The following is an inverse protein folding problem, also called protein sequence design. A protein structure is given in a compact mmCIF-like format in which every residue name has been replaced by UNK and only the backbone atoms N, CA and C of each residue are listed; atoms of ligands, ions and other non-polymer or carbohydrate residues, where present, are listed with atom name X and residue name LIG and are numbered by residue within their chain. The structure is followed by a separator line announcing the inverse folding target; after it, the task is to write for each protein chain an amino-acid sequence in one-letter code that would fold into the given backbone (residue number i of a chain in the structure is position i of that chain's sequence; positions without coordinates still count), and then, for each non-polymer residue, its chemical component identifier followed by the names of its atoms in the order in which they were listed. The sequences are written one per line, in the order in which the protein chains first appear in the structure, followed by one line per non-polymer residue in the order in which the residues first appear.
data_IF_107771402924
#
_entry.id   IF_107771402924
#
_cell.length_a   1.000
_cell.length_b   1.000
_cell.length_c   1.000
_cell.angle_alpha   90.00
_cell.angle_beta   90.00
_cell.angle_gamma   90.00
#
_symmetry.space_group_name_H-M   'P 1'
#
loop_
_entity.id
_entity.type
_entity.pdbx_description
1 polymer ?
#
# COMPACT_ATOMS: atom_id res chain seq x y z
N UNK A 1 34.96 8.17 3.02
CA UNK A 1 33.85 9.54 2.26
C UNK A 1 33.05 9.10 3.13
N UNK A 2 32.82 10.09 4.20
CA UNK A 2 31.41 9.97 5.32
C UNK A 2 29.79 9.79 4.48
N UNK A 3 29.46 8.96 5.27
CA UNK A 3 28.43 8.37 4.54
C UNK A 3 27.26 9.29 4.55
N UNK A 4 26.39 10.23 4.30
CA UNK A 4 25.35 10.53 4.74
C UNK A 4 24.34 9.58 4.86
N UNK A 5 24.02 9.66 5.89
CA UNK A 5 22.83 9.14 6.24
C UNK A 5 21.27 9.31 5.36
N UNK A 6 20.94 8.35 5.24
CA UNK A 6 19.99 8.94 4.56
C UNK A 6 18.52 9.32 5.64
N UNK A 7 17.73 10.31 5.19
CA UNK A 7 16.97 10.45 5.77
C UNK A 7 15.90 9.80 6.53
N UNK A 8 15.71 9.74 7.83
CA UNK A 8 14.55 8.97 8.17
C UNK A 8 13.27 9.57 7.67
N UNK A 9 12.17 8.67 7.83
CA UNK A 9 10.56 9.29 6.93
C UNK A 9 10.60 8.99 8.43
N UNK A 10 10.07 10.16 9.08
CA UNK A 10 9.53 10.02 10.21
C UNK A 10 7.76 9.96 10.71
N UNK A 11 7.66 9.50 11.33
CA UNK A 11 5.74 9.88 11.89
C UNK A 11 5.38 10.15 13.19
N UNK A 12 5.15 11.85 12.47
CA UNK A 12 5.19 12.81 13.98
C UNK A 12 4.43 12.48 14.42
N UNK A 13 3.03 11.91 14.59
CA UNK A 13 1.91 11.42 15.42
C UNK A 13 1.94 10.42 16.09
N UNK A 14 3.28 9.39 16.05
CA UNK A 14 3.04 7.91 16.40
C UNK A 14 2.54 7.80 17.52
N UNK A 15 1.61 7.00 17.44
CA UNK A 15 1.37 6.38 18.72
C UNK A 15 1.36 4.97 18.88
N UNK A 16 1.85 3.92 19.55
CA UNK A 16 1.75 2.76 19.59
C UNK A 16 0.71 1.66 18.84
N UNK A 17 0.91 0.84 18.51
CA UNK A 17 0.13 -0.01 17.84
C UNK A 17 1.15 -1.57 18.29
N UNK A 18 -0.43 -2.20 18.80
CA UNK A 18 -0.42 -3.92 18.76
C UNK A 18 -0.86 -4.61 16.92
N UNK A 19 -1.15 -3.56 16.29
CA UNK A 19 -1.03 -4.02 14.50
C UNK A 19 0.65 -4.05 13.93
N UNK A 20 0.27 -5.33 13.16
CA UNK A 20 1.66 -5.38 12.78
C UNK A 20 1.47 -4.72 10.84
N UNK A 21 3.17 -4.21 10.48
CA UNK A 21 2.57 -3.68 9.73
C UNK A 21 2.75 -5.19 8.34
N UNK A 22 2.29 -5.19 6.96
CA UNK A 22 2.28 -6.20 6.41
C UNK A 22 3.23 -5.28 4.91
N UNK A 23 4.17 -5.99 4.62
CA UNK A 23 4.97 -5.80 3.55
C UNK A 23 4.55 -6.80 2.44
N UNK A 24 4.15 -6.35 1.12
CA UNK A 24 3.88 -7.80 -0.30
C UNK A 24 4.37 -6.92 -1.16
N UNK A 25 4.93 -7.31 -2.24
CA UNK A 25 5.26 -7.18 -3.57
C UNK A 25 5.62 -8.01 -4.41
N UNK A 26 5.16 -8.32 -5.64
CA UNK A 26 5.22 -9.00 -6.45
C UNK A 26 6.18 -8.41 -7.87
N UNK A 27 7.91 -8.57 -7.61
CA UNK A 27 8.47 -8.10 -9.02
C UNK A 27 8.81 -9.10 -9.60
N UNK A 28 8.27 -9.22 -11.02
CA UNK A 28 8.42 -9.68 -12.21
C UNK A 28 9.67 -9.08 -12.98
N UNK A 29 10.36 -10.24 -13.66
CA UNK A 29 11.52 -10.12 -14.84
C UNK A 29 12.01 -10.60 -14.86
N UNK A 30 13.57 -10.61 -15.43
CA UNK A 30 14.73 -11.89 -15.56
C UNK A 30 15.54 -11.17 -14.89
N UNK A 31 16.53 -11.81 -13.67
CA UNK A 31 16.99 -11.05 -13.21
C UNK A 31 18.45 -11.51 -13.02
N UNK A 32 19.21 -10.56 -13.02
CA UNK A 32 20.92 -10.89 -13.43
C UNK A 32 21.28 -10.97 -11.33
N UNK A 33 22.12 -11.98 -11.89
CA UNK A 33 23.15 -12.47 -10.14
C UNK A 33 23.90 -11.21 -10.12
N UNK A 34 23.83 -11.31 -8.90
CA UNK A 34 24.56 -9.92 -8.02
C UNK A 34 23.55 -9.54 -6.70
N UNK A 35 24.61 -8.28 -6.37
CA UNK A 35 23.95 -7.75 -5.47
C UNK A 35 23.17 -6.43 -5.87
N UNK A 36 21.83 -6.87 -5.28
CA UNK A 36 20.64 -4.78 -5.70
C UNK A 36 21.92 -3.80 -5.13
N UNK A 37 21.51 -2.73 -6.19
CA UNK A 37 22.41 -1.65 -5.76
C UNK A 37 21.42 -0.83 -4.91
N UNK A 38 20.84 -1.13 -4.09
CA UNK A 38 19.96 -0.63 -3.29
C UNK A 38 20.44 0.75 -2.52
N UNK A 39 21.83 0.71 -2.28
CA UNK A 39 21.93 1.89 -2.07
C UNK A 39 21.91 3.13 -2.73
N UNK A 40 22.42 3.08 -4.14
CA UNK A 40 21.47 4.47 -5.24
C UNK A 40 19.95 4.61 -5.09
N UNK A 41 19.19 4.19 -4.35
CA UNK A 41 17.94 4.48 -3.92
C UNK A 41 17.97 4.65 -2.51
N UNK A 42 18.66 4.73 -1.73
CA UNK A 42 18.48 5.24 -0.29
C UNK A 42 18.28 4.10 0.73
N UNK A 43 18.30 2.91 0.45
CA UNK A 43 17.91 1.47 0.90
C UNK A 43 19.29 0.80 1.28
N UNK A 44 20.25 0.39 2.52
CA UNK A 44 20.67 -0.58 2.82
C UNK A 44 20.63 -2.07 3.02
N UNK A 45 19.25 -2.25 2.72
CA UNK A 45 19.09 -3.24 1.99
C UNK A 45 17.18 -4.14 2.35
N UNK A 46 16.82 -5.03 2.30
CA UNK A 46 15.44 -5.15 2.99
C UNK A 46 15.58 -5.31 4.87
N UNK A 47 14.52 -4.82 5.46
CA UNK A 47 14.43 -4.57 6.92
C UNK A 47 13.85 -6.09 7.30
N UNK A 48 14.89 -6.32 8.34
CA UNK A 48 14.94 -7.36 9.37
C UNK A 48 13.53 -7.94 9.68
N UNK A 49 12.74 -9.09 8.96
CA UNK A 49 11.30 -9.79 8.84
C UNK A 49 11.14 -9.54 7.63
N UNK A 50 11.41 -9.26 6.49
CA UNK A 50 11.37 -9.18 4.90
C UNK A 50 12.11 -10.36 4.51
N UNK A 51 11.74 -10.66 4.03
CA UNK A 51 12.16 -11.76 2.76
C UNK A 51 12.16 -11.79 1.62
N UNK A 52 12.96 -12.26 0.97
CA UNK A 52 12.75 -11.94 -0.92
C UNK A 52 12.75 -13.99 -1.11
N UNK A 53 11.91 -13.95 -1.70
CA UNK A 53 11.74 -15.53 -2.59
C UNK A 53 11.73 -15.74 -4.03
N UNK A 54 12.53 -16.21 -4.55
CA UNK A 54 12.54 -16.20 -6.28
C UNK A 54 11.70 -17.60 -6.43
N UNK A 55 10.40 -17.45 -7.85
CA UNK A 55 9.93 -18.34 -7.96
C UNK A 55 9.83 -18.29 -9.74
N UNK A 56 9.98 -19.78 -10.14
CA UNK A 56 9.67 -19.52 -11.23
C UNK A 56 8.31 -19.34 -12.13
N UNK A 57 7.76 -17.99 -12.43
CA UNK A 57 7.06 -17.97 -13.24
C UNK A 57 5.71 -18.75 -13.59
N UNK A 58 6.23 -19.97 -14.58
CA UNK A 58 5.64 -21.13 -14.88
C UNK A 58 4.61 -21.42 -14.27
N UNK A 59 5.61 -21.87 -13.06
CA UNK A 59 4.82 -22.54 -11.70
C UNK A 59 4.25 -21.79 -11.14
N UNK A 60 4.73 -20.84 -10.87
CA UNK A 60 4.14 -19.44 -9.68
C UNK A 60 2.53 -19.37 -10.71
N UNK A 61 2.22 -19.27 -11.98
CA UNK A 61 0.71 -19.36 -12.06
C UNK A 61 -0.15 -20.17 -12.15
N UNK A 62 0.72 -21.49 -11.45
CA UNK A 62 -0.13 -22.57 -11.10
C UNK A 62 -0.55 -22.88 -9.59
N UNK A 63 -0.06 -21.80 -8.76
CA UNK A 63 -1.03 -21.61 -7.46
C UNK A 63 -1.99 -20.93 -7.76
N UNK A 64 -3.06 -21.46 -6.57
CA UNK A 64 -4.70 -20.57 -6.73
C UNK A 64 -5.00 -19.13 -6.54
N UNK A 65 -3.51 -18.77 -5.36
CA UNK A 65 -3.89 -17.38 -4.68
C UNK A 65 -3.12 -16.56 -6.42
N UNK A 66 -2.46 -17.03 -7.13
CA UNK A 66 -1.58 -16.01 -8.72
C UNK A 66 -2.84 -14.81 -8.89
N UNK A 67 -2.13 -13.81 -8.27
CA UNK A 67 -2.78 -12.45 -8.25
C UNK A 67 -2.95 -12.13 -9.93
N UNK A 68 -2.46 -12.81 -11.55
CA UNK A 68 -2.60 -12.30 -12.40
C UNK A 68 -3.82 -12.88 -12.95
N UNK A 69 -4.61 -13.72 -12.40
CA UNK A 69 -5.82 -14.46 -12.81
C UNK A 69 -7.06 -13.89 -12.47
N UNK A 70 -8.17 -14.56 -13.07
CA UNK A 70 -9.63 -14.52 -12.92
C UNK A 70 -9.99 -13.13 -12.90
N UNK A 71 -10.73 -12.42 -12.24
CA UNK A 71 -11.17 -10.74 -12.36
C UNK A 71 -9.87 -9.55 -12.41
N UNK A 72 -9.20 -9.85 -11.19
CA UNK A 72 -8.39 -8.93 -11.33
C UNK A 72 -7.26 -8.89 -12.32
N UNK A 73 -6.73 -10.11 -12.66
CA UNK A 73 -6.24 -10.40 -13.96
C UNK A 73 -6.78 -9.57 -14.84
N UNK A 74 -7.61 -9.86 -15.38
CA UNK A 74 -8.75 -8.78 -16.25
C UNK A 74 -8.28 -7.77 -16.05
N UNK A 75 -8.81 -6.97 -14.63
CA UNK A 75 -9.05 -5.63 -14.29
C UNK A 75 -7.47 -4.86 -14.93
N UNK A 76 -6.54 -5.58 -14.44
CA UNK A 76 -4.69 -5.39 -14.43
C UNK A 76 -4.18 -5.24 -16.29
N UNK A 77 -5.25 -5.91 -16.94
CA UNK A 77 -5.28 -5.92 -18.76
C UNK A 77 -5.43 -4.99 -19.42
N UNK A 78 -6.73 -4.20 -18.80
CA UNK A 78 -7.77 -3.33 -18.81
C UNK A 78 -6.72 -2.15 -18.75
N UNK A 79 -6.65 -1.57 -16.96
CA UNK A 79 -6.12 -0.22 -16.81
C UNK A 79 -4.83 -0.44 -16.81
N UNK A 80 -3.99 -1.56 -16.69
CA UNK A 80 -2.66 -0.93 -17.27
C UNK A 80 -1.78 -1.71 -18.18
N UNK A 81 -2.51 -2.06 -19.44
CA UNK A 81 -1.93 -3.31 -20.22
C UNK A 81 -0.21 -3.66 -20.77
N UNK A 82 0.73 -2.43 -20.70
CA UNK A 82 1.94 -2.58 -20.94
C UNK A 82 2.41 -3.50 -19.50
N UNK A 83 2.22 -2.71 -18.12
CA UNK A 83 2.69 -3.16 -17.65
C UNK A 83 2.15 -5.01 -17.41
N UNK A 84 0.98 -5.35 -17.42
CA UNK A 84 0.50 -6.74 -17.39
C UNK A 84 1.13 -7.25 -18.51
N UNK A 85 1.08 -7.28 -19.65
CA UNK A 85 2.00 -7.76 -20.60
C UNK A 85 3.40 -8.10 -20.32
N UNK A 86 4.24 -7.19 -19.82
CA UNK A 86 5.55 -7.41 -19.74
C UNK A 86 5.60 -8.15 -18.48
N UNK A 87 4.80 -8.25 -17.18
CA UNK A 87 4.40 -9.23 -15.85
C UNK A 87 4.23 -10.61 -16.60
N UNK A 88 3.61 -10.81 -17.48
CA UNK A 88 2.91 -12.09 -18.20
C UNK A 88 4.40 -12.87 -18.75
N UNK A 89 5.00 -11.80 -19.46
CA UNK A 89 5.86 -12.78 -20.45
C UNK A 89 7.29 -13.17 -19.56
N UNK A 90 7.39 -12.17 -18.24
CA UNK A 90 8.66 -12.28 -17.29
C UNK A 90 8.49 -14.15 -16.43
N UNK A 91 10.09 -14.27 -17.12
CA UNK A 91 10.03 -15.96 -16.70
C UNK A 91 10.26 -16.09 -15.69
N UNK A 92 10.51 -14.73 -14.29
CA UNK A 92 10.60 -15.00 -13.28
C UNK A 92 9.53 -14.29 -11.73
N UNK A 93 9.70 -14.11 -11.02
CA UNK A 93 8.93 -13.63 -10.12
C UNK A 93 9.46 -13.48 -8.93
N UNK A 94 10.08 -12.38 -8.05
CA UNK A 94 10.92 -12.32 -6.43
C UNK A 94 9.25 -11.85 -5.74
N UNK A 95 8.94 -12.62 -5.23
CA UNK A 95 8.23 -12.42 -4.15
C UNK A 95 8.56 -11.36 -2.78
N UNK A 96 8.58 -10.32 -2.33
CA UNK A 96 8.85 -9.30 -1.19
C UNK A 96 8.02 -9.44 -0.20
N UNK A 97 7.99 -10.18 0.99
CA UNK A 97 6.98 -10.59 2.02
C UNK A 97 7.92 -9.97 3.35
N UNK A 98 7.00 -9.57 4.53
CA UNK A 98 6.84 -10.04 5.98
C UNK A 98 6.22 -8.78 6.55
N UNK A 99 6.04 -9.44 7.79
CA UNK A 99 5.74 -8.96 8.77
C UNK A 99 6.61 -8.36 9.94
N UNK A 100 6.17 -6.99 9.83
CA UNK A 100 7.05 -6.03 11.41
C UNK A 100 6.24 -5.47 12.56
N UNK A 101 6.76 -5.38 13.65
CA UNK A 101 5.95 -4.92 15.03
C UNK A 101 5.93 -3.45 13.88
N UNK A 102 5.02 -2.41 14.72
CA UNK A 102 4.54 -1.23 14.69
C UNK A 102 6.12 -0.45 14.77
N UNK A 103 6.01 0.58 14.09
CA UNK A 103 7.63 2.02 14.13
C UNK A 103 7.49 2.98 14.28
N UNK A 104 8.26 3.63 14.79
CA UNK A 104 8.46 5.35 15.13
C UNK A 104 8.40 5.74 14.31
N UNK A 105 9.11 5.08 12.75
CA UNK A 105 9.35 5.54 11.37
C UNK A 105 9.12 4.65 10.11
N UNK A 106 8.80 5.22 9.43
CA UNK A 106 8.75 4.43 7.99
C UNK A 106 10.35 3.86 6.89
N UNK A 107 11.11 4.36 7.91
CA UNK A 107 12.60 3.91 7.63
C UNK A 107 12.11 2.19 6.73
N UNK A 108 11.55 1.24 7.29
CA UNK A 108 11.13 -0.25 6.66
C UNK A 108 11.20 0.10 5.38
N UNK A 109 9.69 1.12 5.43
CA UNK A 109 9.29 1.41 3.55
C UNK A 109 10.27 1.96 2.94
N UNK A 110 10.74 2.57 3.18
CA UNK A 110 11.97 3.34 2.65
C UNK A 110 12.93 2.49 1.80
N UNK A 111 13.28 1.29 2.84
CA UNK A 111 14.35 0.32 2.58
C UNK A 111 13.73 -0.78 1.18
N UNK A 112 12.69 -1.04 1.67
CA UNK A 112 11.75 -1.68 0.92
C UNK A 112 11.84 -1.44 -0.69
N UNK A 113 11.34 -0.11 -0.32
CA UNK A 113 11.40 0.65 -1.69
C UNK A 113 12.25 0.71 -2.35
N UNK A 114 13.91 1.12 -1.71
CA UNK A 114 14.81 1.15 -2.35
C UNK A 114 15.46 -0.14 -3.14
N UNK A 115 14.93 -1.47 -2.16
CA UNK A 115 15.07 -2.82 -3.05
C UNK A 115 14.42 -3.00 -3.95
N UNK A 116 13.33 -2.71 -3.96
CA UNK A 116 12.32 -2.68 -5.17
C UNK A 116 12.50 -1.81 -6.27
N UNK A 117 13.02 -0.44 -6.38
CA UNK A 117 14.04 -0.20 -7.10
C UNK A 117 15.03 -0.29 -7.87
N UNK A 118 15.89 -1.13 -7.38
CA UNK A 118 17.32 -1.90 -7.71
C UNK A 118 17.07 -3.38 -8.09
N UNK A 119 15.84 -4.04 -8.49
CA UNK A 119 15.59 -4.88 -8.99
C UNK A 119 14.84 -4.45 -9.75
N UNK A 120 14.33 -3.47 -10.41
CA UNK A 120 14.10 -2.67 -12.15
C UNK A 120 15.30 -2.90 -12.65
N UNK A 121 16.33 -2.52 -11.98
CA UNK A 121 17.63 -2.18 -12.48
C UNK A 121 18.40 -3.32 -12.80
N UNK A 122 17.78 -4.66 -12.20
CA UNK A 122 18.68 -5.84 -11.92
C UNK A 122 17.93 -6.91 -13.53
N UNK A 123 16.78 -6.18 -13.69
CA UNK A 123 15.94 -6.66 -14.87
C UNK A 123 14.50 -6.83 -14.39
N UNK A 124 14.03 -6.49 -13.87
CA UNK A 124 12.64 -6.39 -12.96
C UNK A 124 12.09 -5.27 -14.40
N UNK A 125 10.87 -5.92 -14.56
CA UNK A 125 9.86 -5.32 -15.69
C UNK A 125 8.50 -5.02 -15.06
N UNK A 126 7.93 -5.35 -13.97
CA UNK A 126 6.94 -4.71 -13.55
C UNK A 126 6.98 -5.25 -12.21
N UNK A 127 6.24 -4.48 -11.19
CA UNK A 127 5.82 -4.41 -9.59
C UNK A 127 4.44 -4.69 -9.67
N UNK A 128 3.76 -5.43 -8.30
CA UNK A 128 2.50 -5.67 -8.71
C UNK A 128 2.67 -5.36 -7.08
N UNK A 129 1.89 -4.28 -6.27
CA UNK A 129 1.19 -4.39 -5.11
C UNK A 129 -0.29 -4.96 -4.98
N UNK A 130 -0.48 -5.67 -4.22
CA UNK A 130 -1.79 -6.38 -4.18
C UNK A 130 -2.17 -6.07 -2.93
N UNK A 131 -1.43 -5.00 -2.43
CA UNK A 131 -2.54 -4.35 -0.93
C UNK A 131 -3.52 -3.11 -1.60
N UNK A 132 -2.88 -2.44 -2.53
CA UNK A 132 -3.75 -1.41 -3.41
C UNK A 132 -4.50 -1.62 -4.90
N UNK A 133 -4.35 -3.24 -5.29
CA UNK A 133 -4.65 -3.55 -6.86
C UNK A 133 -3.93 -2.58 -7.66
N UNK A 134 -2.26 -2.52 -7.74
CA UNK A 134 -1.64 -2.07 -8.64
C UNK A 134 -0.84 -2.64 -9.40
N UNK A 135 -0.86 -2.49 -10.49
CA UNK A 135 0.45 -3.08 -11.17
C UNK A 135 0.97 -2.05 -11.97
N UNK A 136 2.33 -2.03 -11.87
CA UNK A 136 3.43 -0.67 -12.20
C UNK A 136 4.44 -1.49 -13.10
N UNK A 137 4.37 -0.85 -14.39
CA UNK A 137 6.11 -1.12 -15.15
C UNK A 137 6.61 -0.18 -14.14
N UNK A 138 8.10 -0.46 -15.15
CA UNK A 138 9.33 0.25 -14.03
C UNK A 138 9.57 1.64 -14.14
N UNK A 139 9.25 2.75 -15.26
CA UNK A 139 9.02 3.93 -15.16
C UNK A 139 8.14 4.48 -14.34
N UNK A 140 6.55 3.82 -14.35
CA UNK A 140 5.68 4.29 -13.50
C UNK A 140 6.42 4.31 -11.92
N UNK A 141 6.62 2.86 -11.44
CA UNK A 141 7.23 2.47 -10.49
C UNK A 141 8.18 3.74 -9.83
N UNK A 142 9.35 3.84 -10.42
CA UNK A 142 9.92 4.99 -10.37
C UNK A 142 9.60 6.62 -10.03
N UNK A 143 8.56 6.49 -10.72
CA UNK A 143 7.86 7.96 -10.38
C UNK A 143 7.62 8.50 -9.33
N UNK A 144 6.73 7.05 -9.29
CA UNK A 144 5.82 7.06 -7.57
C UNK A 144 6.84 7.12 -6.25
N UNK A 145 7.55 6.45 -6.56
CA UNK A 145 7.85 5.35 -5.05
C UNK A 145 9.57 5.87 -4.99
N UNK A 146 10.24 6.25 -5.94
CA UNK A 146 11.88 6.83 -5.80
C UNK A 146 11.52 8.09 -5.49
N UNK A 147 11.36 8.60 -4.11
CA UNK A 147 11.28 9.83 -3.62
C UNK A 147 12.30 9.75 -2.57
N UNK A 148 12.63 11.03 -2.35
CA UNK A 148 14.28 11.64 -1.08
C UNK A 148 13.23 11.97 -0.30
N UNK A 149 12.38 12.60 0.12
CA UNK A 149 11.52 13.10 1.42
C UNK A 149 10.21 12.61 1.51
N UNK A 150 9.87 11.90 2.81
CA UNK A 150 9.06 11.17 3.63
C UNK A 150 8.44 10.04 2.39
N UNK A 151 7.81 9.45 3.66
CA UNK A 151 7.00 8.29 2.93
C UNK A 151 6.12 8.82 1.55
N UNK A 152 5.63 8.49 0.35
CA UNK A 152 4.92 8.85 -0.77
C UNK A 152 3.59 7.84 -0.38
N UNK A 153 2.85 8.51 0.93
CA UNK A 153 1.58 7.55 1.76
C UNK A 153 0.50 7.80 0.79
N UNK A 154 0.08 8.88 0.16
CA UNK A 154 -0.90 8.14 -1.26
C UNK A 154 -0.92 7.55 -2.33
N UNK A 155 0.80 7.31 -3.13
CA UNK A 155 0.84 6.17 -4.06
C UNK A 155 0.56 4.58 -3.24
N UNK A 156 0.76 4.63 -1.94
CA UNK A 156 0.37 3.65 -1.16
C UNK A 156 -1.38 2.88 -0.72
N UNK A 157 -1.72 3.95 -1.06
CA UNK A 157 -3.34 3.98 -0.77
C UNK A 157 -4.13 3.75 -1.90
N UNK A 158 -5.21 3.28 -2.07
CA UNK A 158 -6.27 2.90 -3.10
C UNK A 158 -7.62 3.47 -2.13
N UNK A 159 -8.36 4.60 -2.77
CA UNK A 159 -9.48 4.99 -2.02
C UNK A 159 -10.45 4.73 -3.20
N UNK A 160 -11.59 3.64 -2.78
CA UNK A 160 -12.21 3.10 -3.56
C UNK A 160 -13.85 4.65 -2.96
N UNK A 161 -14.42 4.25 -4.26
CA UNK A 161 -16.51 4.65 -3.95
C UNK A 161 -17.25 3.34 -4.47
N UNK A 162 -17.96 2.81 -3.73
CA UNK A 162 -19.12 2.11 -3.82
C UNK A 162 -20.29 2.63 -3.45
N UNK A 163 -21.35 2.66 -4.18
CA UNK A 163 -23.02 2.80 -3.80
C UNK A 163 -23.23 2.06 -3.02
N UNK A 164 -23.92 2.48 -1.68
CA UNK A 164 -24.88 1.96 -1.09
C UNK A 164 -26.65 1.24 -1.30
N UNK A 165 -26.84 0.38 -0.60
CA UNK A 165 -28.64 -0.03 -1.09
C UNK A 165 -29.05 1.27 -1.04
N UNK A 166 -28.92 2.28 -0.16
CA UNK A 166 -29.95 3.58 -0.03
C UNK A 166 -29.94 4.46 -0.80
N UNK A 167 -28.76 4.47 -2.02
CA UNK A 167 -28.57 5.05 -2.69
C UNK A 167 -27.22 6.32 -2.38
N UNK A 168 -26.99 6.71 -1.31
CA UNK A 168 -25.85 7.25 -0.67
C UNK A 168 -24.58 6.43 -0.93
N UNK A 169 -23.22 6.87 -0.81
CA UNK A 169 -21.89 6.42 -0.94
C UNK A 169 -21.13 6.17 0.18
N UNK A 170 -20.12 5.08 -0.04
CA UNK A 170 -19.25 4.60 0.65
C UNK A 170 -17.90 4.45 -0.05
N UNK A 171 -17.18 5.61 0.71
CA UNK A 171 -15.76 5.32 0.55
C UNK A 171 -14.66 5.68 1.38
N UNK A 172 -13.62 4.23 1.16
CA UNK A 172 -13.20 3.48 1.60
C UNK A 172 -11.51 3.55 0.79
N UNK A 173 -10.61 3.20 2.37
CA UNK A 173 -9.43 2.63 2.08
C UNK A 173 -8.83 1.47 1.87
N UNK A 174 -7.69 1.26 1.16
CA UNK A 174 -7.28 0.14 0.95
C UNK A 174 -5.40 0.03 1.09
N UNK A 175 -4.53 -0.35 2.05
CA UNK A 175 -3.23 -0.64 1.86
C UNK A 175 -2.93 0.15 2.65
N UNK A 176 -3.39 0.29 4.20
CA UNK A 176 -3.23 0.80 5.26
C UNK A 176 -2.05 -0.10 6.27
N UNK A 177 -2.57 -1.36 6.27
CA UNK A 177 -1.42 -2.21 6.03
C UNK A 177 0.29 -2.51 6.25
N UNK A 178 0.40 -1.96 5.23
CA UNK A 178 1.43 -1.21 5.03
C UNK A 178 2.00 -0.19 6.35
N UNK A 179 1.60 0.40 7.04
CA UNK A 179 1.82 1.33 7.92
C UNK A 179 1.41 0.98 9.48
N UNK A 180 1.29 -0.34 9.41
CA UNK A 180 0.46 -0.96 10.34
C UNK A 180 -1.11 -0.55 10.84
N UNK A 181 -1.48 0.39 10.19
CA UNK A 181 -2.80 1.13 10.55
C UNK A 181 -4.45 0.49 10.25
N UNK A 182 -5.35 0.90 10.64
CA UNK A 182 -6.74 0.40 10.18
C UNK A 182 -6.89 0.85 8.92
N UNK A 183 -8.11 0.48 8.10
CA UNK A 183 -8.15 1.63 6.74
C UNK A 183 -9.47 2.40 7.31
N UNK A 184 -9.58 3.39 6.28
CA UNK A 184 -11.01 4.47 6.90
C UNK A 184 -11.80 4.01 5.94
N UNK A 185 -13.26 4.08 6.72
CA UNK A 185 -14.17 3.86 6.21
C UNK A 185 -14.86 5.16 6.36
N UNK A 186 -15.85 5.81 5.11
CA UNK A 186 -16.73 6.41 5.32
C UNK A 186 -18.38 6.67 4.92
N UNK A 187 -19.13 6.35 5.29
CA UNK A 187 -20.56 6.32 4.77
C UNK A 187 -21.96 7.24 4.95
N UNK A 188 -22.49 6.73 4.51
CA UNK A 188 -23.98 7.43 4.08
C UNK A 188 -23.98 8.90 3.42
N UNK A 189 -22.69 8.88 2.57
CA UNK A 189 -22.62 10.03 1.71
C UNK A 189 -23.10 10.41 0.77
N UNK A 190 -24.06 11.51 1.16
CA UNK A 190 -24.70 12.03 0.19
C UNK A 190 -23.89 12.17 -1.69
N UNK A 191 -24.51 12.20 -2.91
CA UNK A 191 -23.71 12.43 -3.98
C UNK A 191 -23.18 13.40 -4.22
N UNK A 192 -24.03 14.78 -3.74
CA UNK A 192 -23.19 16.25 -3.82
C UNK A 192 -21.57 16.30 -2.73
N UNK A 193 -21.57 15.39 -2.16
CA UNK A 193 -20.26 15.08 -0.92
C UNK A 193 -19.60 13.99 -1.32
N UNK A 194 -19.46 13.48 -2.14
CA UNK A 194 -18.73 12.20 -2.56
C UNK A 194 -17.26 12.61 -2.86
N UNK A 195 -16.55 13.94 -3.46
CA UNK A 195 -15.65 14.34 -3.75
C UNK A 195 -15.02 14.91 -2.56
N UNK A 196 -15.60 15.82 -1.51
CA UNK A 196 -15.33 16.16 0.04
C UNK A 196 -15.18 14.79 0.68
N UNK A 197 -15.94 13.61 0.83
CA UNK A 197 -15.56 12.84 1.69
C UNK A 197 -14.29 11.85 0.99
N UNK A 198 -13.99 11.83 -0.52
CA UNK A 198 -12.95 11.39 -0.68
C UNK A 198 -11.50 12.34 -0.10
N UNK A 199 -11.63 13.59 -0.12
CA UNK A 199 -10.62 14.57 0.27
C UNK A 199 -10.38 14.03 1.72
N UNK A 200 -11.57 13.70 2.79
CA UNK A 200 -11.18 13.53 3.90
C UNK A 200 -10.84 12.26 4.46
N UNK A 201 -11.51 11.66 3.39
CA UNK A 201 -10.75 9.73 3.56
C UNK A 201 -9.44 10.07 3.07
N UNK A 202 -8.95 10.93 2.50
CA UNK A 202 -6.99 10.74 2.40
C UNK A 202 -6.66 11.33 3.44
N UNK A 203 -7.19 12.33 3.69
CA UNK A 203 -6.45 13.25 5.11
C UNK A 203 -6.58 12.30 6.43
N UNK A 204 -7.69 11.49 6.69
CA UNK A 204 -7.08 10.40 7.73
C UNK A 204 -6.54 9.26 7.85
N UNK A 205 -6.44 8.80 6.81
CA UNK A 205 -5.56 7.89 5.73
C UNK A 205 -4.28 8.47 6.37
N UNK A 206 -3.79 9.64 6.08
CA UNK A 206 -2.32 10.19 5.81
C UNK A 206 -1.83 10.49 7.14
N UNK A 207 -3.11 10.92 8.44
CA UNK A 207 -2.54 11.10 9.60
C UNK A 207 -2.16 9.81 10.30
N UNK A 208 -3.20 8.38 9.86
CA UNK A 208 -2.91 7.19 10.19
C UNK A 208 -1.31 6.82 10.22
N UNK A 209 -1.43 7.09 8.78
CA UNK A 209 0.08 6.42 8.18
C UNK A 209 1.34 6.91 8.54
N UNK A 210 0.80 8.27 9.29
CA UNK A 210 1.77 9.02 9.98
C UNK A 210 1.93 9.08 11.40
N UNK A 211 0.91 7.99 11.94
CA UNK A 211 1.14 7.10 13.34
C UNK A 211 0.00 7.78 14.25
N UNK A 212 -0.22 8.63 13.69
CA UNK A 212 -2.12 8.64 14.47
C UNK A 212 -2.80 7.71 14.75
N UNK A 213 -3.73 7.72 16.08
CA UNK A 213 -4.72 6.92 16.01
C UNK A 213 -5.81 6.91 16.47
N UNK A 214 -7.50 6.30 15.88
CA UNK A 214 -8.52 6.97 16.12
C UNK A 214 -8.93 5.84 17.07
N UNK A 215 -9.40 6.70 18.52
CA UNK A 215 -10.17 5.33 19.45
C UNK A 215 -11.20 5.58 19.28
N UNK A 216 -12.06 4.37 19.26
CA UNK A 216 -13.77 3.84 19.67
C UNK A 216 -14.35 5.14 20.17
N UNK A 217 -15.45 5.44 19.51
CA UNK A 217 -16.04 6.55 20.17
C UNK A 217 -15.34 8.31 20.25
N UNK A 218 -14.44 8.35 19.18
CA UNK A 218 -13.20 9.49 19.43
C UNK A 218 -14.37 10.60 18.21
N UNK A 219 -14.87 11.98 18.68
CA UNK A 219 -15.52 12.86 18.31
C UNK A 219 -13.98 13.43 17.34
N UNK A 220 -14.44 13.45 16.10
CA UNK A 220 -13.81 14.52 15.75
C UNK A 220 -14.57 15.74 14.46
N UNK A 221 -13.51 16.96 14.66
CA UNK A 221 -14.63 17.93 14.00
C UNK A 221 -13.64 18.61 12.47
N UNK A 222 -14.13 17.62 11.43
CA UNK A 222 -13.34 18.00 9.88
C UNK A 222 -14.53 18.77 8.98
N UNK A 223 -13.60 19.89 8.64
CA UNK A 223 -14.52 20.55 7.55
C UNK A 223 -16.13 21.88 8.14
N UNK A 224 -16.53 21.63 9.51
CA UNK A 224 -17.20 22.53 9.77
C UNK A 224 -18.21 21.28 10.50
N UNK A 225 -18.10 19.14 10.18
CA UNK A 225 -18.49 18.57 10.57
C UNK A 225 -18.32 17.93 12.23
N UNK A 226 -19.05 17.24 12.72
CA UNK A 226 -18.62 16.22 13.57
C UNK A 226 -18.55 14.98 13.46
N UNK A 227 -17.79 14.29 13.43
CA UNK A 227 -17.79 12.91 13.12
C UNK A 227 -16.83 12.09 14.46
N UNK A 228 -18.20 10.66 14.44
CA UNK A 228 -17.64 9.65 15.65
C UNK A 228 -17.01 8.50 15.15
N UNK A 229 -15.86 8.32 15.18
CA UNK A 229 -15.03 6.82 15.34
C UNK A 229 -15.70 5.93 15.33
N UNK A 230 -15.53 4.62 14.89
CA UNK A 230 -16.30 3.21 15.47
C UNK A 230 -14.79 2.39 14.76
N UNK A 231 -14.86 1.44 15.25
CA UNK A 231 -13.76 0.62 14.85
C UNK A 231 -14.10 -0.53 14.59
N UNK A 232 -13.89 -1.31 13.70
CA UNK A 232 -14.20 -2.62 13.25
C UNK A 232 -13.30 -3.44 12.36
N UNK A 233 -13.46 -4.58 11.76
CA UNK A 233 -12.76 -5.30 10.95
C UNK A 233 -12.08 -6.44 11.64
N UNK A 234 -10.91 -7.02 10.79
CA UNK A 234 -9.99 -7.60 11.17
C UNK A 234 -9.54 -8.15 9.89
N UNK A 235 -8.67 -9.43 9.95
CA UNK A 235 -7.78 -9.82 8.84
C UNK A 235 -8.55 -10.42 7.90
N UNK A 236 -10.00 -11.29 8.55
CA UNK A 236 -10.70 -12.18 7.86
C UNK A 236 -12.15 -11.24 7.03
N UNK A 237 -11.63 -10.11 7.55
CA UNK A 237 -12.99 -8.79 6.55
C UNK A 237 -12.86 -9.08 4.72
N UNK A 238 -13.61 -9.31 4.46
CA UNK A 238 -14.12 -9.57 3.14
C UNK A 238 -13.43 -8.04 1.99
N UNK A 239 -14.34 -6.91 2.91
CA UNK A 239 -13.95 -5.65 2.34
C UNK A 239 -12.61 -4.88 2.19
N UNK A 240 -12.18 -5.18 3.53
CA UNK A 240 -10.41 -4.34 3.74
C UNK A 240 -9.24 -5.45 3.95
N UNK A 241 -9.78 -6.86 4.58
CA UNK A 241 -8.76 -7.93 5.00
C UNK A 241 -7.82 -6.70 5.93
N UNK A 242 -8.21 -6.06 6.78
CA UNK A 242 -7.81 -5.19 7.63
C UNK A 242 -8.74 -5.03 8.91
N UNK A 243 -8.46 -4.52 9.95
CA UNK A 243 -8.97 -3.75 10.37
C UNK A 243 -9.31 -2.16 10.01
N UNK A 244 -10.63 -1.41 10.43
CA UNK A 244 -11.22 -0.28 9.69
C UNK A 244 -11.37 0.83 11.54
N UNK A 245 -11.63 1.74 10.67
CA UNK A 245 -12.12 2.94 11.60
C UNK A 245 -13.08 3.80 10.59
N UNK A 246 -14.34 3.53 10.98
CA UNK A 246 -15.66 4.11 10.19
C UNK A 246 -15.88 5.31 10.58
N UNK A 247 -16.30 6.48 9.80
CA UNK A 247 -16.94 7.20 10.19
C UNK A 247 -18.21 7.40 9.48
N UNK A 248 -19.50 8.17 10.31
CA UNK A 248 -20.47 7.86 9.28
C UNK A 248 -21.18 9.64 8.89
N UNK A 249 -21.08 9.55 7.56
CA UNK A 249 -21.74 11.09 7.19
C UNK A 249 -22.89 11.80 8.00
N UNK A 250 -22.78 12.89 8.64
CA UNK A 250 -23.74 13.33 9.05
C UNK A 250 -25.38 13.50 7.79
N UNK A 251 -26.48 13.61 8.62
CA UNK A 251 -27.60 13.83 7.37
C UNK A 251 -28.14 15.05 7.20
#
# INVERSE_FOLDING_TARGET
MSKIPFPAWQRPHWQSSNEHILLQFFVFGKFQSGRAPSLDYGSEGLPDGVEMTSHNHAQLRQWDGYPLRGSVGRMFKEGAPEAYRQAIDAPEVLVIRGQLPDSTDTGYLRDTLGVLAALLDMGGVAILDPQTLNLYDADTWRRHFVVRDGAPIRNHLLILRDTEKNGNYWVHTRGMRKFGRPDISIRNIPEADSDRAGLLCERLAELEALGARFAEGQELEADGMSLVATLGGGLEDADFNNTFVEFRWPE
#
